data_IF_719468596820
#
_entry.id   IF_719468596820
#
_cell.length_a   1.000
_cell.length_b   1.000
_cell.length_c   1.000
_cell.angle_alpha   90.00
_cell.angle_beta   90.00
_cell.angle_gamma   90.00
#
_symmetry.space_group_name_H-M   'P 1'
#
loop_
_entity.id
_entity.type
_entity.pdbx_description
1 polymer ?
#
# COMPACT_ATOMS: atom_id res chain seq x y z
N UNK A 1 29.20 13.72 -1.48
CA UNK A 1 27.60 13.81 -2.22
C UNK A 1 26.54 13.17 -1.65
N UNK A 2 25.46 13.82 -0.83
CA UNK A 2 24.99 13.22 0.27
C UNK A 2 24.08 12.86 0.00
N UNK A 3 23.88 11.12 0.04
CA UNK A 3 22.86 10.51 0.01
C UNK A 3 21.76 11.13 0.24
N UNK A 4 20.47 10.99 -0.43
CA UNK A 4 19.27 11.23 -0.33
C UNK A 4 19.38 10.65 1.08
N UNK A 5 18.56 11.62 2.23
CA UNK A 5 18.01 11.08 3.56
C UNK A 5 16.59 10.22 2.92
N UNK A 6 17.06 9.07 3.79
CA UNK A 6 15.93 7.88 3.65
C UNK A 6 14.55 8.38 3.68
N UNK A 7 13.90 9.12 4.54
CA UNK A 7 12.58 9.80 4.70
C UNK A 7 12.70 10.56 4.11
N UNK A 8 13.70 11.22 2.79
CA UNK A 8 13.62 12.31 1.92
C UNK A 8 12.85 11.86 0.84
N UNK A 9 13.88 10.84 0.75
CA UNK A 9 13.56 9.70 -0.60
C UNK A 9 12.43 8.92 -0.55
N UNK A 10 11.46 8.67 0.36
CA UNK A 10 10.31 8.16 0.70
C UNK A 10 9.25 9.10 0.37
N UNK A 11 9.54 10.31 0.98
CA UNK A 11 8.95 11.21 0.68
C UNK A 11 8.31 11.78 -0.67
N UNK A 12 9.46 12.01 -1.33
CA UNK A 12 9.48 12.33 -2.91
C UNK A 12 8.62 10.90 -3.37
N UNK A 13 9.08 9.75 -3.43
CA UNK A 13 8.61 8.87 -3.92
C UNK A 13 6.72 9.23 -4.25
N UNK A 14 6.59 9.11 -2.27
CA UNK A 14 5.12 8.96 -2.21
C UNK A 14 4.09 10.73 -2.72
N UNK A 15 5.06 11.55 -2.71
CA UNK A 15 4.36 12.78 -3.87
C UNK A 15 4.58 12.93 -5.03
N UNK A 16 5.74 12.25 -5.79
CA UNK A 16 5.96 12.05 -7.14
C UNK A 16 4.40 11.07 -7.44
N UNK A 17 4.06 10.16 -6.46
CA UNK A 17 3.04 9.07 -7.11
C UNK A 17 1.37 9.40 -6.94
N UNK A 18 1.68 10.22 -5.90
CA UNK A 18 0.03 11.07 -5.41
C UNK A 18 -0.30 12.53 -6.19
N UNK A 19 0.45 12.66 -7.50
CA UNK A 19 0.88 13.79 -8.79
C UNK A 19 0.09 13.17 -9.75
N UNK A 20 0.65 11.77 -10.19
CA UNK A 20 0.43 10.71 -11.34
C UNK A 20 -1.39 10.70 -11.68
N UNK A 21 -1.87 9.74 -10.39
CA UNK A 21 -2.89 9.42 -10.19
C UNK A 21 -4.29 10.23 -10.63
N UNK A 22 -4.44 11.57 -10.39
CA UNK A 22 -5.42 12.26 -10.56
C UNK A 22 -5.18 12.94 -12.25
N UNK A 23 -4.11 12.39 -12.99
CA UNK A 23 -4.42 13.41 -14.24
C UNK A 23 -4.77 11.86 -15.05
N UNK A 24 -4.50 10.65 -14.64
CA UNK A 24 -5.39 9.35 -15.35
C UNK A 24 -6.61 9.26 -15.56
N UNK A 25 -7.31 9.50 -14.44
CA UNK A 25 -8.48 8.76 -14.29
C UNK A 25 -9.61 10.07 -15.39
N UNK A 26 -8.84 10.60 -16.04
CA UNK A 26 -9.04 10.95 -17.92
C UNK A 26 -9.39 10.17 -18.84
N UNK A 27 -8.61 9.38 -18.94
CA UNK A 27 -8.29 8.26 -19.98
C UNK A 27 -7.65 6.89 -19.56
N UNK A 28 -9.29 5.90 -19.34
CA UNK A 28 -9.08 4.26 -19.06
C UNK A 28 -7.27 3.62 -19.42
N UNK A 29 -7.48 3.82 -20.69
CA UNK A 29 -6.35 3.32 -21.61
C UNK A 29 -4.86 3.86 -20.94
N UNK A 30 -4.60 5.33 -21.56
CA UNK A 30 -3.46 5.52 -20.57
C UNK A 30 -3.06 5.28 -19.05
N UNK A 31 -4.36 4.96 -18.00
CA UNK A 31 -3.90 4.32 -16.65
C UNK A 31 -3.42 2.99 -16.87
N UNK A 32 -4.60 1.88 -18.20
CA UNK A 32 -3.69 0.69 -17.78
C UNK A 32 -2.42 0.61 -18.41
N UNK A 33 -1.99 1.14 -19.38
CA UNK A 33 -0.53 1.68 -19.67
C UNK A 33 0.46 2.02 -18.67
N UNK A 34 0.30 2.49 -17.39
CA UNK A 34 1.03 3.28 -16.83
C UNK A 34 1.02 2.31 -15.44
N UNK A 35 0.22 1.89 -15.44
CA UNK A 35 0.17 0.75 -14.34
C UNK A 35 1.14 -0.55 -14.64
N UNK A 36 0.90 -0.83 -16.25
CA UNK A 36 2.21 -2.02 -16.78
C UNK A 36 2.81 -1.53 -16.81
N UNK A 37 3.66 -0.01 -17.04
CA UNK A 37 4.54 0.21 -17.12
C UNK A 37 5.50 0.23 -15.44
N UNK A 38 4.41 0.39 -14.51
CA UNK A 38 4.91 1.00 -12.78
C UNK A 38 5.44 -0.61 -12.10
N UNK A 39 4.89 -1.46 -12.83
CA UNK A 39 4.75 -3.01 -12.42
C UNK A 39 5.91 -3.77 -13.22
N UNK A 40 6.21 -3.34 -14.21
CA UNK A 40 7.30 -4.00 -15.19
C UNK A 40 8.78 -3.46 -14.27
N UNK A 41 8.57 -2.23 -14.03
CA UNK A 41 9.36 -1.43 -13.89
C UNK A 41 9.88 -2.17 -12.26
N UNK A 42 8.84 -2.30 -11.47
CA UNK A 42 8.94 -3.05 -10.03
C UNK A 42 9.64 -3.79 -9.81
N UNK A 43 9.22 -5.18 -11.04
CA UNK A 43 10.26 -6.41 -11.70
C UNK A 43 11.14 -6.57 -11.20
N UNK A 44 12.27 -5.61 -12.09
CA UNK A 44 13.27 -5.21 -12.34
C UNK A 44 13.89 -4.81 -10.98
N UNK A 45 13.01 -4.23 -9.36
CA UNK A 45 13.55 -4.01 -8.22
C UNK A 45 13.17 -5.20 -7.40
N UNK A 46 13.08 -6.45 -8.35
CA UNK A 46 12.86 -7.78 -7.09
C UNK A 46 13.90 -8.13 -6.39
N UNK A 47 15.26 -7.76 -6.72
CA UNK A 47 16.22 -8.21 -5.90
C UNK A 47 16.61 -7.73 -4.70
N UNK A 48 16.04 -6.24 -4.63
CA UNK A 48 16.04 -5.43 -3.86
C UNK A 48 15.25 -5.06 -2.35
N UNK A 49 15.65 -5.95 -1.05
CA UNK A 49 15.11 -6.62 -0.27
C UNK A 49 15.12 -5.40 0.85
N UNK A 50 16.23 -4.02 0.95
CA UNK A 50 15.87 -3.55 1.85
C UNK A 50 15.64 -1.65 1.66
N UNK A 51 15.39 -0.59 2.99
CA UNK A 51 14.95 0.05 2.28
C UNK A 51 16.29 1.11 1.35
N UNK A 52 17.63 1.00 2.53
CA UNK A 52 19.03 1.42 1.82
C UNK A 52 18.86 0.73 0.72
N UNK A 53 18.94 -0.26 0.28
CA UNK A 53 19.27 -0.70 -1.10
C UNK A 53 18.44 -0.28 -1.95
N UNK A 54 16.98 0.27 -1.85
CA UNK A 54 16.28 0.49 -2.56
C UNK A 54 16.40 2.08 -2.66
N UNK A 55 17.02 2.92 -1.48
CA UNK A 55 17.44 4.11 -2.20
C UNK A 55 18.75 4.15 -3.07
N UNK A 56 19.46 3.48 -2.26
CA UNK A 56 20.97 3.13 -3.26
C UNK A 56 20.61 2.82 -5.09
N UNK A 57 19.98 1.54 -5.02
CA UNK A 57 19.35 1.47 -6.19
C UNK A 57 18.51 2.54 -7.31
N UNK A 58 17.75 3.76 -6.25
CA UNK A 58 17.02 5.00 -7.46
C UNK A 58 18.36 6.02 -7.71
N UNK A 59 19.60 5.59 -6.89
CA UNK A 59 20.51 6.32 -7.16
C UNK A 59 21.49 6.00 -8.53
N UNK A 60 21.78 4.37 -8.48
CA UNK A 60 22.54 3.71 -9.66
C UNK A 60 21.74 3.35 -10.71
N UNK A 61 20.48 2.80 -10.46
CA UNK A 61 19.52 2.37 -11.37
C UNK A 61 18.82 3.30 -11.96
N UNK A 62 19.03 4.47 -12.85
CA UNK A 62 18.63 5.59 -13.55
C UNK A 62 18.13 4.88 -14.91
N UNK A 63 18.30 3.80 -15.56
CA UNK A 63 17.98 3.19 -16.91
C UNK A 63 16.71 2.31 -17.32
N UNK A 64 16.17 2.09 -15.53
CA UNK A 64 14.98 0.91 -15.08
C UNK A 64 13.92 0.95 -16.23
N UNK A 65 13.23 2.31 -16.06
CA UNK A 65 12.12 2.17 -17.19
C UNK A 65 12.59 2.15 -18.64
N UNK A 66 13.77 2.34 -18.97
CA UNK A 66 13.97 2.65 -20.50
C UNK A 66 13.84 0.94 -20.79
N UNK A 67 14.34 0.28 -19.88
CA UNK A 67 15.10 -1.60 -19.86
C UNK A 67 13.80 -1.98 -19.37
N UNK A 68 12.81 -1.78 -18.86
CA UNK A 68 11.26 -2.52 -18.90
C UNK A 68 10.47 -2.41 -19.73
N UNK A 69 10.55 -1.07 -20.43
CA UNK A 69 9.88 -0.68 -21.72
C UNK A 69 10.23 -1.19 -22.84
N UNK A 70 11.53 -1.35 -23.27
CA UNK A 70 12.49 -2.51 -24.02
C UNK A 70 11.23 -3.35 -24.06
N UNK A 71 11.19 -4.33 -23.43
CA UNK A 71 10.29 -5.69 -23.12
C UNK A 71 8.92 -5.42 -23.41
N UNK A 72 8.36 -4.84 -23.55
CA UNK A 72 6.70 -4.59 -24.21
C UNK A 72 6.31 -2.48 -23.67
N UNK A 73 6.70 -2.05 -24.68
CA UNK A 73 6.59 -0.67 -25.33
C UNK A 73 4.49 -0.54 -25.16
N UNK A 74 4.39 0.52 -24.42
CA UNK A 74 2.98 0.34 -24.16
C UNK A 74 2.32 1.83 -25.25
N UNK A 75 1.14 1.77 -26.03
CA UNK A 75 0.81 2.41 -26.79
C UNK A 75 1.18 3.98 -26.75
N UNK A 76 0.69 4.40 -25.25
CA UNK A 76 0.43 5.95 -24.68
C UNK A 76 1.87 6.10 -24.62
N UNK A 77 2.49 5.47 -24.73
CA UNK A 77 3.81 6.11 -24.00
C UNK A 77 4.35 7.17 -24.05
N UNK A 78 4.18 7.91 -25.16
CA UNK A 78 4.44 9.18 -25.74
C UNK A 78 3.77 10.30 -24.35
N UNK A 79 2.86 10.09 -24.29
CA UNK A 79 2.48 10.68 -23.15
C UNK A 79 2.58 10.59 -21.55
N UNK A 80 2.86 9.04 -21.38
CA UNK A 80 3.89 8.58 -20.05
C UNK A 80 4.95 9.87 -19.60
N UNK A 81 4.71 10.35 -17.89
CA UNK A 81 5.87 11.12 -17.59
C UNK A 81 6.81 9.72 -17.17
N UNK A 82 7.94 9.69 -17.29
CA UNK A 82 9.17 8.25 -17.47
C UNK A 82 9.24 8.57 -15.85
N UNK A 83 9.89 9.64 -15.20
CA UNK A 83 10.17 10.07 -14.15
C UNK A 83 9.19 9.25 -13.06
N UNK A 84 7.98 9.87 -13.12
CA UNK A 84 6.82 9.61 -12.58
C UNK A 84 6.00 8.27 -12.02
N UNK A 85 6.95 7.17 -13.20
CA UNK A 85 6.90 5.78 -13.57
C UNK A 85 7.66 5.30 -12.50
N UNK A 86 8.92 5.91 -12.91
CA UNK A 86 10.01 5.30 -11.98
C UNK A 86 9.67 5.39 -10.31
N UNK A 87 9.01 6.86 -10.38
CA UNK A 87 9.08 6.90 -8.50
C UNK A 87 7.76 6.36 -8.40
N UNK A 88 6.95 5.92 -8.85
CA UNK A 88 5.66 5.14 -8.46
C UNK A 88 6.13 3.73 -8.57
N UNK A 89 7.01 3.42 -9.40
CA UNK A 89 7.78 2.05 -9.19
C UNK A 89 8.55 1.23 -7.91
N UNK A 90 8.94 2.90 -7.47
CA UNK A 90 10.30 2.75 -6.29
C UNK A 90 9.40 2.97 -4.81
N UNK A 91 8.25 3.49 -5.07
CA UNK A 91 7.29 3.81 -3.96
C UNK A 91 6.58 2.20 -3.91
N UNK A 92 5.90 1.45 -5.04
CA UNK A 92 5.90 0.46 -4.89
C UNK A 92 6.47 -0.95 -4.80
N UNK A 93 8.04 -1.26 -4.82
CA UNK A 93 9.19 -1.89 -4.05
C UNK A 93 9.25 -1.29 -2.41
N UNK A 94 9.15 0.17 -2.49
CA UNK A 94 9.23 0.27 -1.07
C UNK A 94 8.55 0.14 0.09
N UNK A 95 6.76 -0.39 -0.40
CA UNK A 95 5.88 -1.01 0.06
C UNK A 95 6.01 -2.74 0.57
N UNK A 96 6.55 -3.07 -0.92
CA UNK A 96 6.57 -4.40 -0.70
C UNK A 96 7.89 -4.83 0.35
N UNK A 97 8.75 -4.40 -0.03
CA UNK A 97 9.80 -4.25 1.24
C UNK A 97 9.31 -4.37 2.65
N UNK A 98 8.44 -2.87 2.90
CA UNK A 98 7.72 -2.61 3.87
C UNK A 98 7.21 -3.48 4.56
N UNK A 99 6.56 -4.26 3.48
CA UNK A 99 5.55 -5.36 3.93
C UNK A 99 6.23 -6.43 4.78
N UNK A 100 7.37 -6.84 4.39
CA UNK A 100 8.54 -8.19 4.32
C UNK A 100 8.60 -8.08 6.16
N UNK A 101 9.07 -6.20 5.88
CA UNK A 101 9.87 -5.74 7.61
C UNK A 101 8.31 -5.61 8.05
N UNK A 102 7.19 -5.26 7.97
CA UNK A 102 5.82 -5.23 8.91
C UNK A 102 5.84 -5.16 10.05
N UNK A 103 6.38 -6.55 10.70
CA UNK A 103 5.96 -7.00 11.87
C UNK A 103 7.00 -6.00 13.08
N UNK A 104 8.31 -5.76 13.13
CA UNK A 104 8.45 -4.14 13.35
C UNK A 104 7.90 -3.36 13.93
N UNK A 105 7.63 -2.76 12.98
CA UNK A 105 6.90 -1.38 12.65
C UNK A 105 5.70 -1.35 12.69
N UNK A 106 4.79 -2.20 12.87
CA UNK A 106 3.65 -2.59 13.88
C UNK A 106 3.94 -2.42 15.02
N UNK A 107 4.54 -3.09 15.92
CA UNK A 107 5.41 -3.46 16.88
C UNK A 107 5.08 -1.93 17.72
N UNK A 108 6.43 -0.94 17.23
CA UNK A 108 6.96 0.52 16.78
C UNK A 108 5.41 1.43 17.09
N UNK A 109 4.35 0.86 16.55
CA UNK A 109 3.22 2.04 16.09
C UNK A 109 2.39 1.60 17.33
N UNK A 110 2.42 0.43 17.84
CA UNK A 110 1.29 -0.07 18.44
C UNK A 110 2.05 0.49 20.15
N UNK A 111 2.80 0.42 20.35
CA UNK A 111 3.81 1.44 21.56
C UNK A 111 3.41 2.66 21.64
N UNK A 112 3.83 3.48 20.32
CA UNK A 112 3.43 4.40 20.59
C UNK A 112 1.93 4.93 20.72
N UNK A 113 1.18 3.99 20.17
CA UNK A 113 -0.03 4.35 20.35
C UNK A 113 -0.59 4.19 21.80
N UNK A 114 -0.15 3.02 22.25
CA UNK A 114 -0.25 2.50 23.47
C UNK A 114 0.01 4.28 24.99
N UNK A 115 1.54 4.57 24.26
CA UNK A 115 2.19 5.89 25.71
C UNK A 115 0.99 7.19 25.51
N UNK A 116 0.54 7.34 23.63
CA UNK A 116 -0.70 8.26 23.83
C UNK A 116 -1.99 8.33 24.16
N UNK A 117 -2.33 7.19 24.53
CA UNK A 117 -3.31 6.86 25.04
C UNK A 117 -4.51 6.69 23.49
N UNK A 118 -3.95 6.32 22.71
CA UNK A 118 -4.72 6.44 21.42
C UNK A 118 -5.66 5.03 21.16
N UNK A 119 -7.24 5.41 21.17
CA UNK A 119 -7.69 4.49 21.37
C UNK A 119 -7.58 3.34 19.80
N UNK A 120 -7.61 3.17 18.53
CA UNK A 120 -7.34 2.98 17.23
C UNK A 120 -5.57 2.92 16.75
N UNK A 121 -5.10 2.36 16.74
CA UNK A 121 -4.01 1.96 15.87
C UNK A 121 -4.02 1.70 14.36
N UNK A 122 -3.30 2.59 13.18
CA UNK A 122 -2.98 1.64 12.09
C UNK A 122 -1.65 1.10 12.13
N UNK A 123 -2.03 -0.11 12.19
CA UNK A 123 -0.97 -0.81 12.10
C UNK A 123 -0.14 -0.70 10.90
N UNK A 124 -0.83 -1.26 9.32
CA UNK A 124 -0.39 -1.31 8.26
C UNK A 124 -1.79 -0.65 7.27
N UNK A 125 -1.43 -0.01 6.79
CA UNK A 125 -2.13 1.14 5.60
C UNK A 125 -1.54 0.61 4.14
N UNK A 126 -1.97 0.46 3.30
CA UNK A 126 -0.88 0.90 1.97
C UNK A 126 -2.08 1.19 0.92
N UNK A 127 -2.41 1.79 0.57
CA UNK A 127 -2.87 2.34 -0.89
C UNK A 127 -2.34 2.92 -1.96
N UNK A 128 -2.58 1.57 -2.96
CA UNK A 128 -1.63 1.85 -4.49
C UNK A 128 -3.25 1.81 -5.37
N UNK A 129 -2.68 2.18 -6.67
CA UNK A 129 -4.04 2.43 -7.49
C UNK A 129 -4.94 0.94 -8.12
N UNK A 130 -4.03 -0.12 -7.12
CA UNK A 130 -4.57 -1.76 -7.49
C UNK A 130 -5.71 -1.82 -6.55
N UNK A 131 -5.33 -1.06 -5.56
CA UNK A 131 -5.93 -1.37 -4.39
C UNK A 131 -5.85 -0.66 -3.23
N UNK A 132 -6.78 -0.76 -1.81
CA UNK A 132 -5.81 -0.56 -0.50
C UNK A 132 -6.02 -1.62 0.00
N UNK A 133 -4.96 -1.65 1.71
CA UNK A 133 -5.10 -2.40 2.56
C UNK A 133 -5.00 -1.90 3.63
N UNK A 134 -5.97 -1.68 4.49
CA UNK A 134 -5.89 -1.20 5.49
C UNK A 134 -5.95 -1.77 7.04
N UNK A 135 -4.76 -2.18 7.77
CA UNK A 135 -4.69 -3.06 9.00
C UNK A 135 -4.95 -2.02 10.28
N UNK A 136 -6.15 -1.84 11.24
CA UNK A 136 -6.49 -0.82 12.00
C UNK A 136 -6.74 -1.48 13.50
N UNK A 137 -5.57 -1.78 14.44
CA UNK A 137 -6.14 -1.99 15.86
C UNK A 137 -6.50 -1.53 16.85
N UNK A 138 -7.88 -2.00 17.41
CA UNK A 138 -7.94 -1.13 18.46
C UNK A 138 -6.77 -1.80 20.14
N UNK A 139 -6.05 -0.55 20.51
CA UNK A 139 -4.97 -0.49 21.10
C UNK A 139 -5.03 -1.64 22.13
N UNK A 140 -6.31 -1.35 23.04
CA UNK A 140 -6.82 -2.39 24.21
C UNK A 140 -7.39 -3.71 23.97
N UNK A 141 -8.49 -3.96 22.85
CA UNK A 141 -8.55 -5.74 22.98
C UNK A 141 -7.99 -6.25 21.95
N UNK A 142 -6.69 -5.51 20.92
CA UNK A 142 -6.74 -6.43 19.75
C UNK A 142 -7.48 -6.65 18.56
N UNK A 143 -8.52 -6.50 18.82
CA UNK A 143 -9.59 -6.16 17.54
C UNK A 143 -9.08 -5.82 16.56
N UNK A 144 -9.08 -5.78 15.31
CA UNK A 144 -8.64 -5.46 14.30
C UNK A 144 -9.37 -5.45 12.65
N UNK A 145 -9.62 -4.68 12.66
CA UNK A 145 -10.52 -4.00 11.33
C UNK A 145 -9.19 -4.30 9.97
N UNK A 146 -9.45 -5.48 9.08
CA UNK A 146 -8.91 -5.27 7.97
C UNK A 146 -9.76 -5.22 6.92
N UNK A 147 -9.46 -3.93 6.43
CA UNK A 147 -10.06 -3.21 5.62
C UNK A 147 -9.34 -3.45 3.73
N UNK A 148 -9.90 -3.69 2.99
CA UNK A 148 -9.29 -4.19 2.23
C UNK A 148 -10.08 -3.68 0.33
N UNK A 149 -9.45 -2.90 -0.56
CA UNK A 149 -9.93 -2.95 -2.01
C UNK A 149 -8.96 -3.33 -2.82
N UNK A 150 -9.72 -4.40 -3.93
CA UNK A 150 -8.80 -4.53 -5.06
C UNK A 150 -9.62 -4.49 -6.56
N UNK A 151 -8.96 -4.05 -7.23
CA UNK A 151 -8.95 -3.95 -8.67
C UNK A 151 -7.98 -4.79 -9.92
N UNK A 152 -8.53 -6.22 -9.87
CA UNK A 152 -8.32 -7.06 -10.38
C UNK A 152 -7.47 -6.62 -12.05
N UNK A 153 -6.74 -6.73 -12.93
CA UNK A 153 -6.52 -6.48 -14.04
C UNK A 153 -7.49 -6.82 -15.16
N UNK A 154 -8.14 -7.77 -15.08
CA UNK A 154 -8.93 -8.73 -15.88
C UNK A 154 -10.55 -8.06 -14.93
N UNK A 155 -10.38 -7.72 -13.97
CA UNK A 155 -11.86 -7.09 -13.39
C UNK A 155 -12.13 -5.22 -14.06
N UNK A 156 -13.63 -5.18 -14.32
CA UNK A 156 -14.18 -4.08 -14.89
C UNK A 156 -14.65 -2.80 -13.97
N UNK A 157 -14.52 -3.52 -12.20
CA UNK A 157 -15.13 -2.94 -11.01
C UNK A 157 -14.05 -3.22 -9.85
N UNK A 158 -13.79 -2.44 -9.01
CA UNK A 158 -13.00 -2.88 -7.83
C UNK A 158 -13.58 -3.32 -6.87
N UNK A 159 -13.62 -4.57 -5.91
CA UNK A 159 -13.94 -5.63 -4.85
C UNK A 159 -13.68 -4.62 -3.45
N UNK A 160 -14.42 -4.65 -2.47
CA UNK A 160 -14.00 -3.91 -1.63
C UNK A 160 -14.47 -5.04 -0.67
N UNK A 161 -13.48 -5.29 0.55
CA UNK A 161 -13.63 -6.49 1.95
C UNK A 161 -13.17 -5.90 3.08
N UNK A 162 -13.78 -6.01 4.17
CA UNK A 162 -13.81 -5.97 4.92
C UNK A 162 -14.24 -7.22 6.42
N UNK A 163 -13.06 -7.59 6.98
CA UNK A 163 -13.22 -8.34 7.74
C UNK A 163 -12.60 -7.75 9.64
N UNK A 164 -12.88 -8.74 10.87
CA UNK A 164 -12.77 -8.21 11.77
C UNK A 164 -12.20 -9.04 12.80
N UNK A 165 -10.69 -9.14 13.08
CA UNK A 165 -9.66 -10.37 13.29
C UNK A 165 -8.79 -10.33 14.46
N UNK A 166 -8.77 -11.29 15.26
CA UNK A 166 -8.00 -10.31 16.55
C UNK A 166 -6.48 -10.85 16.54
N UNK A 167 -5.59 -9.83 16.38
CA UNK A 167 -4.38 -9.73 17.02
C UNK A 167 -3.96 -9.54 18.09
N UNK A 168 -2.94 -10.15 18.65
CA UNK A 168 -1.94 -10.28 19.72
C UNK A 168 -2.19 -8.46 20.61
N UNK A 169 -2.79 -8.72 21.67
CA UNK A 169 -2.48 -6.65 21.43
C UNK A 169 -1.49 -6.70 22.23
N UNK A 170 -0.76 -7.58 22.52
CA UNK A 170 0.80 -7.54 23.10
C UNK A 170 2.03 -7.02 21.88
N UNK A 171 1.65 -6.98 20.81
CA UNK A 171 2.56 -7.26 19.62
C UNK A 171 1.86 -6.49 18.34
N UNK A 172 0.79 -6.98 17.68
CA UNK A 172 0.24 -6.86 16.67
C UNK A 172 0.26 -8.06 15.71
N UNK A 173 0.73 -9.04 16.61
CA UNK A 173 1.06 -10.33 15.20
C UNK A 173 -0.40 -10.91 15.25
N UNK A 174 -0.80 -11.22 13.68
CA UNK A 174 -2.41 -12.34 14.37
C UNK A 174 -2.17 -13.27 14.35
N UNK A 175 -3.28 -13.24 15.21
CA UNK A 175 -3.57 -14.89 15.35
C UNK A 175 -4.33 -15.79 14.81
N UNK A 176 -3.76 -16.47 13.86
CA UNK A 176 -4.83 -16.92 12.62
C UNK A 176 -4.73 -18.27 13.31
N UNK A 177 -4.93 -18.55 14.47
CA UNK A 177 -5.59 -20.07 15.45
C UNK A 177 -7.11 -19.87 15.58
N UNK A 178 -7.00 -17.95 15.44
CA UNK A 178 -8.40 -17.35 16.32
C UNK A 178 -9.43 -17.28 14.64
N UNK A 179 -10.58 -17.72 14.94
CA UNK A 179 -11.89 -17.73 13.74
C UNK A 179 -11.84 -15.87 13.94
N UNK A 180 -12.24 -15.33 12.76
CA UNK A 180 -12.20 -13.75 12.83
C UNK A 180 -13.60 -13.40 14.14
N UNK A 181 -13.65 -12.36 14.07
CA UNK A 181 -14.51 -12.01 15.43
C UNK A 181 -15.78 -11.38 14.14
N UNK A 182 -15.63 -11.01 12.89
CA UNK A 182 -16.30 -10.60 11.59
C UNK A 182 -15.96 -11.22 10.97
N UNK A 183 -16.52 -12.38 10.00
CA UNK A 183 -15.55 -13.13 9.03
C UNK A 183 -15.86 -11.84 7.95
N UNK A 184 -15.12 -12.61 6.92
CA UNK A 184 -15.17 -11.45 5.15
C UNK A 184 -15.92 -11.02 4.88
N UNK A 185 -16.44 -9.87 4.80
CA UNK A 185 -17.71 -9.21 4.15
C UNK A 185 -16.87 -8.28 2.27
N UNK A 186 -17.91 -8.56 1.63
CA UNK A 186 -17.80 -8.13 0.30
C UNK A 186 -18.55 -7.08 -0.39
N UNK A 187 -18.36 -6.17 -0.41
CA UNK A 187 -19.50 -4.87 -1.43
C UNK A 187 -18.88 -4.87 -2.41
N UNK A 188 -19.49 -4.09 -3.10
CA UNK A 188 -19.77 -4.04 -4.85
C UNK A 188 -19.69 -1.90 -4.74
N UNK A 189 -19.91 -1.38 -3.56
CA UNK A 189 -19.43 -0.10 -3.60
C UNK A 189 -18.49 0.60 -2.63
N UNK A 190 -18.10 1.49 -2.65
CA UNK A 190 -16.93 1.93 -2.35
C UNK A 190 -17.76 2.89 -0.89
N UNK A 191 -18.90 3.46 -1.20
CA UNK A 191 -19.97 4.03 0.14
C UNK A 191 -20.68 3.29 1.17
N UNK A 192 -20.61 1.86 0.33
CA UNK A 192 -21.18 0.83 1.40
C UNK A 192 -20.11 0.71 2.27
N UNK A 193 -18.92 0.31 1.80
CA UNK A 193 -17.73 -0.71 2.44
C UNK A 193 -17.08 0.58 3.12
N UNK A 194 -16.91 1.90 2.89
CA UNK A 194 -16.30 3.14 3.87
C UNK A 194 -17.24 3.09 5.16
N UNK A 195 -18.67 3.18 5.09
CA UNK A 195 -19.80 3.42 6.00
C UNK A 195 -19.92 1.89 7.09
N UNK A 196 -19.72 0.98 6.35
CA UNK A 196 -19.28 -0.56 7.39
C UNK A 196 -17.94 -0.05 7.87
N UNK A 197 -16.74 0.39 7.53
CA UNK A 197 -16.05 0.41 8.22
C UNK A 197 -15.99 1.36 9.75
N UNK A 198 -16.47 2.48 9.20
CA UNK A 198 -17.25 3.70 10.72
C UNK A 198 -18.36 3.09 11.36
N UNK A 199 -18.81 2.16 10.78
CA UNK A 199 -19.45 0.94 11.70
C UNK A 199 -19.04 0.35 12.71
N UNK A 200 -17.93 -0.49 12.17
CA UNK A 200 -17.31 -1.31 12.51
C UNK A 200 -16.39 -0.97 13.52
N UNK A 201 -15.70 0.13 13.40
CA UNK A 201 -14.84 1.48 14.43
C UNK A 201 -15.99 1.06 15.79
N UNK A 202 -17.38 1.46 15.58
CA UNK A 202 -17.84 1.63 17.01
C UNK A 202 -18.05 1.10 17.43
N UNK A 203 -19.11 -0.41 16.58
CA UNK A 203 -18.82 -1.53 17.17
C UNK A 203 -17.72 -2.40 17.78
N UNK A 204 -17.01 -2.17 17.28
CA UNK A 204 -15.58 -3.36 18.15
C UNK A 204 -14.90 -2.44 18.84
N UNK A 205 -14.45 -0.80 18.76
CA UNK A 205 -14.44 -0.10 19.44
C UNK A 205 -14.86 0.12 21.45
N UNK A 206 -15.77 -0.60 21.56
CA UNK A 206 -16.65 -0.06 22.38
C UNK A 206 -16.57 -1.42 23.58
N UNK A 207 -15.22 -1.93 23.58
CA UNK A 207 -14.89 -3.09 24.56
C UNK A 207 -13.80 -2.93 25.30
#
# INVERSE_FOLDING_TARGET
>A
MLALDREAAIAAWRKAEARVYPSVMVNVELYRDYIGAVRAVAELLGDVHTEDGLVEAYEERRELVREALARDTPPMLALMDRNAVRDAAFCHRHREVTREQGQALARERLERARREGAEWVVLFDDVTPLGSHTLEMHVRSGRALHASSDLPLDARRPTFALEVVQLDPADGTWLLDKPPVMPTQSFESREEWEARIEQAHVLFGES
#
